data_IF_391776601582
#
_entry.id   IF_391776601582
#
_cell.length_a   1.000
_cell.length_b   1.000
_cell.length_c   1.000
_cell.angle_alpha   90.00
_cell.angle_beta   90.00
_cell.angle_gamma   90.00
#
_symmetry.space_group_name_H-M   'P 1'
#
loop_
_entity.id
_entity.type
_entity.pdbx_description
1 polymer ?
#
# COMPACT_ATOMS: atom_id res chain seq x y z
N UNK A 1 12.77 9.45 18.83
CA UNK A 1 11.02 9.58 19.49
C UNK A 1 9.96 9.19 18.27
N UNK A 2 9.89 9.42 17.34
CA UNK A 2 8.98 9.02 16.17
C UNK A 2 8.71 7.54 15.55
N UNK A 3 10.19 7.01 15.65
CA UNK A 3 10.40 5.55 15.54
C UNK A 3 10.01 4.36 16.44
N UNK A 4 10.00 5.03 17.54
CA UNK A 4 9.31 3.69 18.40
C UNK A 4 7.92 3.71 19.08
N UNK A 5 6.98 4.51 18.62
CA UNK A 5 5.81 4.60 18.08
C UNK A 5 5.02 3.94 16.65
N UNK A 6 5.84 3.63 15.83
CA UNK A 6 5.67 2.32 15.04
C UNK A 6 5.85 1.32 15.13
N UNK A 7 6.63 0.61 16.46
CA UNK A 7 7.07 -0.83 16.58
C UNK A 7 5.43 -1.58 16.49
N UNK A 8 4.00 -0.85 17.07
CA UNK A 8 3.06 -1.74 17.32
C UNK A 8 2.33 -1.80 15.74
N UNK A 9 2.75 -1.24 14.50
CA UNK A 9 1.39 -1.16 13.06
C UNK A 9 3.35 -1.70 12.68
N UNK A 10 2.69 -2.79 11.92
CA UNK A 10 3.66 -3.57 10.87
C UNK A 10 4.52 -2.77 9.93
N UNK A 11 5.57 -2.25 10.58
CA UNK A 11 5.78 -0.49 9.53
C UNK A 11 7.54 -0.37 9.67
N UNK A 12 8.05 -0.81 8.16
CA UNK A 12 9.40 -0.65 8.61
C UNK A 12 9.66 0.47 7.45
N UNK A 13 10.74 1.46 8.31
CA UNK A 13 11.22 2.43 7.52
C UNK A 13 12.88 2.13 6.71
N UNK A 14 12.65 2.19 5.76
CA UNK A 14 13.63 2.24 4.96
C UNK A 14 14.39 3.34 4.36
N UNK A 15 15.41 3.93 5.22
CA UNK A 15 16.29 5.10 5.43
C UNK A 15 16.91 4.75 3.64
N UNK A 16 17.33 4.09 2.98
CA UNK A 16 18.15 4.54 1.32
C UNK A 16 16.50 4.57 0.34
N UNK A 17 16.04 4.61 0.68
CA UNK A 17 14.73 4.51 -0.35
C UNK A 17 14.03 5.71 -0.17
N UNK A 18 14.34 6.86 1.06
CA UNK A 18 13.72 8.10 1.64
C UNK A 18 12.02 7.78 1.64
N UNK A 19 11.33 6.17 1.97
CA UNK A 19 10.23 5.88 2.01
C UNK A 19 10.19 4.96 3.43
N UNK A 20 8.80 5.02 3.56
CA UNK A 20 8.13 4.16 5.18
C UNK A 20 7.11 3.35 4.01
N UNK A 21 7.45 2.12 4.79
CA UNK A 21 5.92 0.79 4.09
C UNK A 21 5.33 0.45 5.42
N UNK A 22 4.37 0.02 5.36
CA UNK A 22 3.48 -0.21 5.79
C UNK A 22 2.37 -1.36 5.76
N UNK A 23 2.68 -2.03 6.29
CA UNK A 23 1.85 -3.87 6.05
C UNK A 23 0.81 -3.82 6.91
N UNK A 24 -0.78 -3.64 6.11
CA UNK A 24 -2.30 -3.62 7.11
C UNK A 24 -2.42 -5.80 6.75
N UNK A 25 -2.73 -6.59 8.08
CA UNK A 25 -3.66 -7.90 7.67
C UNK A 25 -4.60 -8.17 7.10
N UNK A 26 -5.54 -6.98 7.03
CA UNK A 26 -7.15 -7.01 6.40
C UNK A 26 -7.28 -5.77 6.21
N UNK A 27 -7.27 -5.05 4.77
CA UNK A 27 -7.16 -6.23 3.57
C UNK A 27 -5.35 -6.80 3.88
N UNK A 28 -5.24 -7.59 3.19
CA UNK A 28 -3.28 -7.66 2.93
C UNK A 28 -2.73 -6.83 1.99
N UNK A 29 -2.07 -5.68 2.95
CA UNK A 29 -1.95 -4.71 1.33
C UNK A 29 -0.81 -3.96 2.43
N UNK A 30 0.52 -3.83 1.34
CA UNK A 30 1.25 -3.14 1.45
C UNK A 30 0.98 -1.49 0.99
N UNK A 31 1.43 -0.54 2.22
CA UNK A 31 1.23 0.86 1.62
C UNK A 31 2.61 1.31 1.65
N UNK A 32 3.20 2.15 0.55
CA UNK A 32 4.62 3.00 0.13
C UNK A 32 4.17 4.47 0.88
N UNK A 33 4.68 5.13 1.40
CA UNK A 33 4.69 6.39 2.10
C UNK A 33 5.59 6.73 1.77
N UNK A 34 5.66 8.21 0.99
CA UNK A 34 6.91 8.93 0.52
C UNK A 34 7.05 10.18 1.44
N UNK A 35 7.77 11.03 1.71
CA UNK A 35 8.03 12.23 2.44
C UNK A 35 7.08 13.74 1.78
N UNK A 36 6.78 12.75 0.46
CA UNK A 36 5.71 14.13 -0.03
C UNK A 36 4.28 14.14 0.28
N UNK A 37 4.13 13.15 0.80
CA UNK A 37 2.91 12.67 1.15
C UNK A 37 2.15 11.66 0.47
N UNK A 38 3.20 11.21 -0.89
CA UNK A 38 2.18 10.92 -1.62
C UNK A 38 1.88 9.47 -1.22
N UNK A 39 1.14 8.27 -0.88
CA UNK A 39 0.76 6.48 -0.95
C UNK A 39 0.65 6.04 -1.39
N UNK A 40 1.29 4.91 -1.72
CA UNK A 40 0.66 4.15 -3.16
C UNK A 40 0.50 2.87 -2.05
N UNK A 41 -0.84 2.10 -2.37
CA UNK A 41 -0.88 1.07 -1.84
C UNK A 41 -1.29 -0.36 -3.15
N UNK A 42 -0.72 -1.54 -2.77
CA UNK A 42 -0.49 -2.75 -3.38
C UNK A 42 -0.96 -4.50 -2.27
N UNK A 43 -1.33 -4.92 -3.60
CA UNK A 43 -1.96 -6.18 -2.52
C UNK A 43 -3.51 -6.81 -2.41
N UNK A 44 -4.09 -5.29 -2.70
CA UNK A 44 -5.72 -5.41 -2.68
C UNK A 44 -6.05 -6.51 -4.49
N UNK A 45 -7.12 -6.77 -4.22
CA UNK A 45 -8.11 -7.92 -5.16
C UNK A 45 -9.13 -7.34 -5.75
N UNK A 46 -9.52 -6.29 -5.27
CA UNK A 46 -10.39 -5.09 -5.70
C UNK A 46 -10.37 -4.15 -5.41
N UNK A 47 -11.43 -3.35 -6.37
CA UNK A 47 -10.97 -1.40 -5.68
C UNK A 47 -11.88 -1.23 -4.71
N UNK A 48 -12.90 -1.88 -4.47
CA UNK A 48 -13.30 -1.10 -2.99
C UNK A 48 -12.22 -2.02 -2.07
N UNK A 49 -11.89 -3.13 -2.19
CA UNK A 49 -10.96 -2.84 -0.71
C UNK A 49 -9.45 -2.28 -0.83
N UNK A 50 -8.88 -1.66 -2.19
CA UNK A 50 -7.87 -0.95 -2.19
C UNK A 50 -8.25 0.30 -1.35
N UNK A 51 -9.41 0.51 -1.94
CA UNK A 51 -10.57 1.98 -1.63
C UNK A 51 -10.33 1.78 0.39
N UNK A 52 -11.13 1.09 0.98
CA UNK A 52 -10.76 0.58 2.14
C UNK A 52 -9.33 0.45 2.91
N UNK A 53 -8.52 -0.27 2.15
CA UNK A 53 -7.15 -0.05 2.74
C UNK A 53 -6.49 1.12 2.76
N UNK A 54 -6.85 1.95 1.77
CA UNK A 54 -6.08 3.24 1.33
C UNK A 54 -6.70 4.29 2.77
N UNK A 55 -8.22 3.92 3.18
CA UNK A 55 -8.64 4.66 4.06
C UNK A 55 -7.90 4.25 5.35
N UNK A 56 -7.84 3.21 5.63
CA UNK A 56 -7.39 2.71 6.69
C UNK A 56 -5.96 2.75 6.95
N UNK A 57 -4.93 2.93 5.93
CA UNK A 57 -3.50 3.35 6.40
C UNK A 57 -3.98 5.10 6.30
N UNK A 58 -4.61 5.99 5.68
CA UNK A 58 -4.48 7.44 6.31
C UNK A 58 -4.92 7.53 7.72
N UNK A 59 -6.19 6.53 8.14
CA UNK A 59 -6.75 6.71 9.72
C UNK A 59 -5.20 6.16 10.82
N UNK A 60 -4.53 5.34 10.33
CA UNK A 60 -3.59 4.78 11.02
C UNK A 60 -2.41 5.94 11.01
N UNK A 61 -2.22 6.68 10.31
CA UNK A 61 -1.20 8.13 9.81
C UNK A 61 -2.01 9.33 11.03
N UNK A 62 -3.21 9.61 10.61
CA UNK A 62 -4.23 10.22 11.37
C UNK A 62 -3.54 9.94 13.19
N UNK A 63 -3.86 8.89 13.85
CA UNK A 63 -3.89 7.97 14.89
C UNK A 63 -2.48 8.07 15.54
N UNK A 64 -1.19 8.23 14.61
CA UNK A 64 -0.18 8.34 15.09
C UNK A 64 0.40 10.40 15.27
N UNK A 65 -0.62 11.13 15.22
CA UNK A 65 -0.41 12.34 15.52
C UNK A 65 -0.42 13.03 13.97
N UNK A 66 0.24 12.54 12.77
CA UNK A 66 0.03 13.13 11.06
C UNK A 66 -1.10 13.93 10.70
N UNK A 67 -1.42 15.17 10.44
CA UNK A 67 -2.62 15.68 9.57
C UNK A 67 -2.53 15.53 8.40
N UNK A 68 -3.21 14.55 8.02
CA UNK A 68 -3.43 13.50 7.13
C UNK A 68 -5.29 13.72 6.71
N UNK A 69 -5.00 13.84 5.54
CA UNK A 69 -6.40 13.89 4.49
C UNK A 69 -6.70 13.32 3.48
N UNK A 70 -7.67 12.16 3.55
CA UNK A 70 -7.60 11.21 2.56
C UNK A 70 -8.36 11.96 0.80
N UNK A 71 -7.85 12.44 -0.34
CA UNK A 71 -7.93 12.66 -1.02
C UNK A 71 -7.27 11.78 -2.41
N UNK A 72 -8.02 12.40 -3.21
CA UNK A 72 -7.19 11.43 -4.79
C UNK A 72 -6.71 10.40 -5.24
N UNK A 73 -7.76 9.70 -4.24
CA UNK A 73 -8.05 8.40 -4.56
C UNK A 73 -7.85 7.52 -5.85
N UNK A 74 -6.93 6.82 -6.46
CA UNK A 74 -7.36 6.24 -8.12
C UNK A 74 -6.69 5.19 -8.08
N UNK A 75 -6.91 4.31 -9.06
CA UNK A 75 -6.38 2.99 -9.08
C UNK A 75 -5.24 3.33 -10.30
N UNK A 76 -4.07 2.79 -9.90
CA UNK A 76 -3.21 3.13 -11.46
C UNK A 76 -2.40 2.10 -11.64
N UNK A 77 -2.99 0.67 -11.56
CA UNK A 77 -2.46 -0.69 -12.01
C UNK A 77 -3.26 -1.52 -11.49
N UNK A 78 -4.03 -2.30 -12.37
CA UNK A 78 -4.24 -3.82 -12.42
C UNK A 78 -3.70 -4.81 -13.23
N UNK A 79 -3.73 -5.88 -12.10
CA UNK A 79 -2.88 -7.19 -12.49
C UNK A 79 -3.68 -8.26 -12.69
N UNK A 80 -3.40 -8.66 -13.59
CA UNK A 80 -4.46 -10.07 -14.01
C UNK A 80 -3.47 -11.24 -14.42
N UNK A 81 -3.61 -12.72 -13.63
CA UNK A 81 -3.66 -13.81 -14.20
C UNK A 81 -4.35 -14.79 -14.69
N UNK A 82 -3.79 -15.17 -15.64
CA UNK A 82 -4.59 -16.63 -16.16
C UNK A 82 -4.25 -17.40 -16.57
N UNK A 83 -4.32 -18.92 -16.71
CA UNK A 83 -3.78 -19.91 -16.71
C UNK A 83 -4.40 -20.58 -18.07
N UNK A 84 -3.54 -20.67 -19.35
CA UNK A 84 -4.56 -21.11 -20.58
C UNK A 84 -4.32 -23.04 -21.07
N UNK A 85 -5.77 -23.59 -21.06
CA UNK A 85 -5.84 -25.15 -21.06
C UNK A 85 -4.86 -25.73 -22.31
N UNK A 86 -4.11 -24.60 -22.88
CA UNK A 86 -3.11 -25.33 -23.88
C UNK A 86 -1.97 -24.76 -23.63
N UNK A 87 -0.72 -25.14 -24.54
CA UNK A 87 1.11 -25.02 -24.71
C UNK A 87 0.98 -23.40 -25.93
N UNK A 88 1.53 -22.57 -24.88
CA UNK A 88 1.86 -21.82 -26.06
C UNK A 88 3.13 -21.33 -26.93
N UNK A 89 3.45 -21.58 -28.02
CA UNK A 89 4.89 -21.06 -28.43
C UNK A 89 5.15 -20.14 -29.07
N UNK A 90 5.92 -19.57 -28.16
CA UNK A 90 6.56 -18.31 -28.24
C UNK A 90 7.76 -17.99 -29.24
N UNK A 91 7.71 -17.99 -30.24
CA UNK A 91 8.68 -18.03 -31.62
C UNK A 91 9.53 -15.98 -31.15
N UNK A 92 10.67 -16.35 -30.75
CA UNK A 92 11.58 -15.06 -30.75
C UNK A 92 12.01 -14.57 -32.02
#
# INVERSE_FOLDING_TARGET
PEIDIMIGVNVEFRRENGMVTMKLRRPYTTASIWSSGRVTCTGATSEDQAKIAARRYARALQKLGFEVRFQNFRVVNVLGTCRMPFGIRIIS
#
